data_IF_221935441001
#
_entry.id   IF_221935441001
#
_cell.length_a   1.000
_cell.length_b   1.000
_cell.length_c   1.000
_cell.angle_alpha   90.00
_cell.angle_beta   90.00
_cell.angle_gamma   90.00
#
_symmetry.space_group_name_H-M   'P 1'
#
loop_
_entity.id
_entity.type
_entity.pdbx_description
1 polymer ?
#
# COMPACT_ATOMS: atom_id res chain seq x y z
N UNK A 1 -12.36 -2.95 -4.32
CA UNK A 1 -11.40 -1.99 -3.96
C UNK A 1 -10.37 -2.82 -3.13
N UNK A 2 -10.89 -3.50 -2.04
CA UNK A 2 -9.76 -4.28 -1.49
C UNK A 2 -9.72 -5.96 -2.07
N UNK A 3 -10.60 -6.33 -3.26
CA UNK A 3 -10.37 -7.43 -3.65
C UNK A 3 -9.66 -6.95 -5.19
N UNK A 4 -9.77 -5.84 -5.60
CA UNK A 4 -8.26 -5.61 -6.49
C UNK A 4 -6.67 -5.39 -5.80
N UNK A 5 -6.97 -5.18 -4.78
CA UNK A 5 -5.87 -4.93 -4.01
C UNK A 5 -4.90 -6.55 -4.12
N UNK A 6 -6.05 -7.45 -3.30
CA UNK A 6 -5.41 -8.33 -2.58
C UNK A 6 -5.18 -9.74 -3.94
N UNK A 7 -5.45 -8.96 -4.72
CA UNK A 7 -5.00 -9.33 -6.55
C UNK A 7 -3.54 -9.41 -6.49
N UNK A 8 -3.40 -7.97 -6.79
CA UNK A 8 -2.24 -7.13 -7.14
C UNK A 8 -1.46 -7.42 -6.04
N UNK A 9 -1.61 -7.71 -4.59
CA UNK A 9 -0.25 -8.16 -3.67
C UNK A 9 -0.20 -9.74 -4.06
N UNK A 10 -1.17 -10.49 -4.62
CA UNK A 10 -0.80 -11.98 -4.88
C UNK A 10 -0.14 -11.82 -6.63
N UNK A 11 -0.38 -11.53 -7.00
CA UNK A 11 0.66 -10.98 -8.17
C UNK A 11 2.14 -10.48 -8.09
N UNK A 12 1.78 -10.08 -7.30
CA UNK A 12 3.33 -9.46 -6.99
C UNK A 12 4.16 -10.81 -6.28
N UNK A 13 3.70 -11.10 -5.46
CA UNK A 13 4.32 -12.09 -4.63
C UNK A 13 5.07 -13.27 -5.58
N UNK A 14 4.04 -14.14 -6.28
CA UNK A 14 3.74 -14.71 -7.49
C UNK A 14 4.95 -14.46 -8.40
N UNK A 15 5.51 -12.97 -8.65
CA UNK A 15 6.28 -12.74 -9.87
C UNK A 15 7.80 -12.12 -8.91
N UNK A 16 7.87 -11.82 -7.96
CA UNK A 16 9.50 -11.26 -7.04
C UNK A 16 9.35 -12.46 -5.97
N UNK A 17 8.82 -13.60 -5.94
CA UNK A 17 8.80 -14.29 -4.58
C UNK A 17 8.86 -13.53 -3.43
N UNK A 18 8.54 -12.88 -3.23
CA UNK A 18 8.13 -12.26 -1.85
C UNK A 18 7.29 -11.08 -1.73
N UNK A 19 7.15 -10.74 -0.32
CA UNK A 19 5.41 -10.12 -0.54
C UNK A 19 6.08 -8.75 -0.21
N UNK A 20 4.62 -7.70 -1.39
CA UNK A 20 5.64 -6.39 -1.15
C UNK A 20 5.58 -5.66 0.20
N UNK A 21 6.09 -4.21 0.52
CA UNK A 21 6.05 -3.66 2.26
C UNK A 21 5.45 -2.31 1.98
N UNK A 22 4.93 -1.70 0.74
CA UNK A 22 5.05 -0.50 0.17
C UNK A 22 3.32 -0.16 -0.63
N UNK A 23 2.48 0.10 -0.19
CA UNK A 23 1.71 0.32 -1.43
C UNK A 23 1.50 1.88 -2.13
N UNK A 24 1.17 2.47 -3.38
CA UNK A 24 1.18 3.83 -3.40
C UNK A 24 -0.18 3.75 -4.05
N UNK A 25 -0.37 4.70 -3.64
CA UNK A 25 -2.20 4.89 -3.95
C UNK A 25 -2.26 6.35 -3.96
N UNK A 26 -3.62 7.12 -4.79
CA UNK A 26 -3.92 8.47 -4.74
C UNK A 26 -4.69 8.45 -3.83
N UNK A 27 -5.51 9.78 -3.77
CA UNK A 27 -6.04 10.34 -2.71
C UNK A 27 -7.29 9.49 -2.64
N UNK A 28 -8.12 9.26 -4.03
CA UNK A 28 -9.08 8.87 -4.50
C UNK A 28 -9.25 7.53 -4.30
N UNK A 29 -8.01 6.87 -4.59
CA UNK A 29 -7.48 5.26 -4.03
C UNK A 29 -8.31 5.03 -2.82
N UNK A 30 -7.22 6.11 -2.02
CA UNK A 30 -7.39 5.51 -0.84
C UNK A 30 -8.56 5.19 0.35
N UNK A 31 -9.39 6.68 -0.17
CA UNK A 31 -10.82 6.83 -0.07
C UNK A 31 -11.45 5.73 -0.26
N UNK A 32 -11.40 5.41 -1.38
CA UNK A 32 -11.97 3.87 -1.86
C UNK A 32 -11.80 2.85 -1.00
N UNK A 33 -11.06 2.79 -0.60
CA UNK A 33 -9.99 1.53 0.67
C UNK A 33 -10.50 1.37 1.59
N UNK A 34 -10.78 3.04 1.91
CA UNK A 34 -10.99 3.38 3.89
C UNK A 34 -12.78 2.89 3.54
N UNK A 35 -13.13 3.01 2.31
CA UNK A 35 -14.43 2.90 2.52
C UNK A 35 -14.91 1.37 2.15
N UNK A 36 -14.31 0.55 1.71
CA UNK A 36 -13.99 -1.58 1.49
C UNK A 36 -13.64 -1.65 2.60
N UNK A 37 -13.46 -0.74 4.17
CA UNK A 37 -12.73 -1.29 5.46
C UNK A 37 -13.71 -0.55 6.39
N UNK A 38 -14.86 -0.36 6.82
CA UNK A 38 -15.32 0.62 7.75
C UNK A 38 -14.81 -0.05 9.03
N UNK A 39 -14.91 -1.13 8.96
CA UNK A 39 -14.21 -1.58 10.57
C UNK A 39 -12.82 -1.48 10.89
N UNK A 40 -12.00 -0.85 10.11
CA UNK A 40 -10.83 -0.58 10.21
C UNK A 40 -10.64 0.83 10.19
N UNK A 41 -10.80 1.45 11.13
CA UNK A 41 -11.11 2.76 11.41
C UNK A 41 -9.06 3.10 11.22
N UNK A 42 -9.00 4.38 10.79
CA UNK A 42 -7.88 5.13 10.52
C UNK A 42 -6.47 4.97 9.97
N UNK A 43 -5.40 5.79 9.37
CA UNK A 43 -4.69 5.26 8.75
C UNK A 43 -3.80 3.78 9.36
N UNK A 44 -3.58 4.32 10.75
CA UNK A 44 -2.75 2.84 11.41
C UNK A 44 -3.67 1.45 11.34
N UNK A 45 -4.47 1.13 11.39
CA UNK A 45 -5.29 0.45 11.50
C UNK A 45 -5.06 -0.38 10.44
N UNK A 46 -5.04 0.71 9.00
CA UNK A 46 -5.34 0.05 7.74
C UNK A 46 -3.95 -0.74 7.52
N UNK A 47 -2.86 0.21 7.93
CA UNK A 47 -1.43 0.01 7.49
C UNK A 47 -1.66 -1.51 7.99
N UNK A 48 -1.73 -1.49 9.11
CA UNK A 48 -1.36 -2.70 10.17
C UNK A 48 -2.26 -3.85 9.58
N UNK A 49 -3.51 -3.51 8.63
CA UNK A 49 -4.12 -4.83 8.89
C UNK A 49 -3.87 -5.63 7.41
N UNK A 50 -3.04 -4.16 6.44
CA UNK A 50 -2.51 -4.99 4.87
C UNK A 50 -1.15 -5.36 5.38
N UNK A 51 -0.89 -4.89 6.55
CA UNK A 51 1.24 -5.37 6.74
C UNK A 51 1.94 -4.17 5.54
N UNK A 52 1.06 -3.40 5.02
CA UNK A 52 1.60 -2.61 4.37
C UNK A 52 1.67 -0.80 4.44
N UNK A 53 2.81 -0.44 4.59
CA UNK A 53 3.17 0.77 4.88
C UNK A 53 2.01 1.56 3.13
N UNK A 54 1.35 2.64 3.45
CA UNK A 54 0.71 3.52 2.26
C UNK A 54 1.28 4.83 2.47
N UNK A 55 1.60 4.75 0.86
CA UNK A 55 1.85 6.26 0.57
C UNK A 55 1.41 6.84 -0.32
N UNK A 56 0.77 8.15 0.17
CA UNK A 56 -0.50 8.88 -0.73
C UNK A 56 0.31 9.47 -1.76
N UNK A 57 0.23 8.91 -3.12
CA UNK A 57 1.14 9.92 -4.35
C UNK A 57 -0.11 10.27 -5.16
N UNK A 58 0.30 11.88 -6.03
CA UNK A 58 -1.16 12.70 -6.20
C UNK A 58 -0.67 12.02 -7.79
N UNK A 59 0.64 11.44 -8.26
CA UNK A 59 0.85 11.09 -9.69
C UNK A 59 0.67 9.65 -9.77
N UNK A 60 0.14 8.76 -8.56
CA UNK A 60 -0.59 7.12 -8.80
C UNK A 60 -1.42 7.26 -9.88
N UNK A 61 -1.72 6.70 -10.93
CA UNK A 61 -3.02 6.28 -12.04
C UNK A 61 -3.45 5.73 -10.71
N UNK A 62 -2.81 4.80 -10.59
CA UNK A 62 -3.35 3.20 -10.24
C UNK A 62 -2.89 2.74 -8.86
N UNK A 63 -3.48 1.58 -8.11
CA UNK A 63 -2.52 1.14 -7.11
C UNK A 63 -1.38 0.38 -7.69
N UNK A 64 -0.46 0.66 -7.49
CA UNK A 64 0.74 -0.05 -6.76
C UNK A 64 1.96 -0.50 -5.58
N UNK A 65 2.39 -1.52 -6.14
CA UNK A 65 3.14 -1.97 -5.20
C UNK A 65 4.37 -2.00 -4.84
N UNK A 66 5.42 -2.26 -3.76
CA UNK A 66 7.26 -2.21 -4.20
C UNK A 66 7.33 -3.37 -3.05
N UNK A 67 8.63 -3.11 -3.00
CA UNK A 67 9.13 -3.53 -1.47
C UNK A 67 10.60 -2.61 -1.24
N UNK A 68 10.70 -2.14 -0.13
CA UNK A 68 11.78 -0.81 0.40
C UNK A 68 12.78 -1.16 1.31
N UNK A 69 13.34 -1.79 1.24
CA UNK A 69 14.71 -1.98 2.47
C UNK A 69 14.26 -0.90 3.13
N UNK A 70 13.81 -1.62 4.82
CA UNK A 70 13.50 -0.37 5.58
C UNK A 70 15.06 -0.11 6.36
N UNK A 71 16.31 -0.70 5.61
CA UNK A 71 17.34 0.14 6.30
C UNK A 71 18.01 1.02 5.25
N UNK A 72 17.32 1.35 4.26
CA UNK A 72 17.43 2.08 2.96
C UNK A 72 16.66 3.09 2.72
N UNK A 73 15.60 3.71 3.47
CA UNK A 73 14.34 4.17 3.55
C UNK A 73 15.00 5.73 2.45
N UNK A 74 14.79 5.86 1.57
CA UNK A 74 15.37 7.38 0.88
C UNK A 74 14.53 8.53 1.84
N UNK A 75 13.38 8.30 2.34
CA UNK A 75 13.18 9.42 3.03
C UNK A 75 13.99 9.35 4.16
N UNK A 76 14.52 8.35 5.06
CA UNK A 76 15.11 8.51 5.89
C UNK A 76 16.26 9.85 5.59
N UNK A 77 16.41 9.71 4.90
CA UNK A 77 17.60 10.63 4.01
C UNK A 77 16.95 11.98 4.13
N UNK A 78 15.91 11.98 3.77
CA UNK A 78 15.01 13.04 3.28
C UNK A 78 14.54 14.12 4.23
N UNK A 79 14.38 13.23 4.98
CA UNK A 79 13.82 13.80 6.28
C UNK A 79 12.00 14.50 5.73
#
# INVERSE_FOLDING_TARGET
MLSCLLRLIRAYHQEHGFLPNVLYLNDLHYQKLCESLPDVPGHEALTAFLGLEIVISMEATHPSLAWLNPLHKPFAACG
#
